data_IF_661160081795
#
_entry.id   IF_661160081795
#
_cell.length_a   1.000
_cell.length_b   1.000
_cell.length_c   1.000
_cell.angle_alpha   90.00
_cell.angle_beta   90.00
_cell.angle_gamma   90.00
#
_symmetry.space_group_name_H-M   'P 1'
#
loop_
_entity.id
_entity.type
_entity.pdbx_description
1 polymer ?
#
# COMPACT_ATOMS: atom_id res chain seq x y z
N UNK A 1 0.19 17.77 -7.62
CA UNK A 1 0.47 16.86 -8.26
C UNK A 1 0.57 15.70 -7.26
N UNK A 2 0.58 14.41 -7.71
CA UNK A 2 1.12 13.27 -6.75
C UNK A 2 2.70 13.95 -6.93
N UNK A 3 2.87 13.45 -5.72
CA UNK A 3 4.41 13.37 -5.18
C UNK A 3 5.06 12.20 -5.09
N UNK A 4 4.40 11.48 -4.57
CA UNK A 4 4.96 9.92 -4.33
C UNK A 4 3.69 8.67 -4.27
N UNK A 5 4.05 7.44 -5.17
CA UNK A 5 3.23 6.41 -4.82
C UNK A 5 4.17 5.19 -3.95
N UNK A 6 3.26 4.56 -3.05
CA UNK A 6 4.11 3.81 -2.52
C UNK A 6 2.97 2.14 -2.22
N UNK A 7 3.41 1.58 -1.90
CA UNK A 7 2.60 0.21 -1.98
C UNK A 7 4.01 -0.60 -0.74
N UNK A 8 3.29 -0.89 1.19
CA UNK A 8 4.12 -1.18 2.21
C UNK A 8 3.18 -2.22 2.60
N UNK A 9 3.58 -2.86 3.08
CA UNK A 9 2.98 -4.34 4.37
C UNK A 9 2.45 -3.94 4.92
N UNK A 10 0.61 -3.90 5.72
CA UNK A 10 0.43 -3.86 7.18
C UNK A 10 0.42 -5.00 8.21
N UNK A 11 1.04 -4.90 8.98
CA UNK A 11 1.26 -6.30 10.28
C UNK A 11 -0.44 -6.76 9.99
N UNK A 12 -0.03 -8.09 9.92
CA UNK A 12 -1.40 -8.87 10.34
C UNK A 12 -1.49 -9.16 11.89
N UNK A 13 -2.78 -8.44 12.71
CA UNK A 13 -3.01 -8.06 14.12
C UNK A 13 -2.58 -9.43 15.18
N UNK A 14 -1.96 -10.69 14.33
CA UNK A 14 -2.30 -12.03 15.23
C UNK A 14 -0.79 -12.65 14.83
N UNK A 15 -0.10 -11.74 13.99
CA UNK A 15 1.20 -12.27 13.66
C UNK A 15 1.99 -11.62 15.01
N UNK A 16 2.49 -12.15 15.96
CA UNK A 16 3.72 -11.92 16.56
C UNK A 16 4.83 -12.00 16.50
N UNK A 17 4.95 -11.97 14.69
CA UNK A 17 6.03 -11.54 13.68
C UNK A 17 5.45 -10.19 14.28
N UNK A 18 6.84 -9.26 14.64
CA UNK A 18 7.60 -8.33 14.81
C UNK A 18 8.32 -8.10 13.36
N UNK A 19 6.76 -7.80 12.54
CA UNK A 19 7.04 -7.88 11.10
C UNK A 19 7.20 -6.06 10.80
N UNK A 20 8.42 -5.40 10.37
CA UNK A 20 8.82 -4.03 10.89
C UNK A 20 7.39 -3.54 9.34
N UNK A 21 7.20 -2.23 9.03
CA UNK A 21 6.80 -1.79 8.02
C UNK A 21 7.75 -2.01 7.12
N UNK A 22 7.06 -2.47 6.28
CA UNK A 22 8.86 -2.91 4.92
C UNK A 22 7.66 -2.37 3.80
N UNK A 23 8.50 -1.66 3.25
CA UNK A 23 8.30 -0.46 1.82
C UNK A 23 8.04 -2.17 0.17
N UNK A 24 7.46 -1.87 -0.35
CA UNK A 24 7.13 -3.22 -1.09
C UNK A 24 7.83 -2.23 -2.49
N UNK A 25 6.83 -1.45 -2.89
CA UNK A 25 7.37 -0.44 -4.00
C UNK A 25 6.99 1.31 -3.79
N UNK A 26 8.21 1.82 -4.37
CA UNK A 26 7.89 3.42 -3.98
C UNK A 26 8.25 3.84 -5.60
N UNK A 27 7.71 5.01 -5.73
CA UNK A 27 7.66 5.86 -6.72
C UNK A 27 7.61 7.13 -6.83
N UNK A 28 8.69 7.88 -7.09
CA UNK A 28 8.67 9.45 -6.65
C UNK A 28 8.35 10.11 -7.76
N UNK A 29 7.56 11.06 -8.19
CA UNK A 29 7.36 11.87 -9.41
C UNK A 29 8.03 13.13 -9.31
N UNK A 30 7.88 13.88 -8.43
CA UNK A 30 7.97 15.27 -7.71
C UNK A 30 9.81 15.14 -7.29
N UNK A 31 10.67 16.18 -7.82
CA UNK A 31 11.47 16.77 -7.38
C UNK A 31 11.27 17.99 -5.68
N UNK A 32 11.81 17.39 -4.83
CA UNK A 32 11.72 18.16 -3.69
C UNK A 32 12.80 19.63 -3.95
N UNK A 33 12.13 21.03 -3.91
CA UNK A 33 12.90 21.94 -4.29
C UNK A 33 14.28 21.66 -3.14
N UNK A 34 15.02 21.11 -3.45
CA UNK A 34 16.17 21.12 -2.37
C UNK A 34 16.53 22.52 -2.03
N UNK A 35 16.68 23.12 -0.67
CA UNK A 35 16.79 24.70 -0.60
C UNK A 35 18.77 25.07 -0.53
N UNK A 36 19.47 23.72 -0.93
CA UNK A 36 21.01 23.79 -0.90
C UNK A 36 21.43 23.09 -2.03
N UNK A 37 22.40 23.41 -2.39
CA UNK A 37 24.01 23.59 -3.45
C UNK A 37 23.69 22.06 -4.23
N UNK A 38 23.25 22.10 -5.36
CA UNK A 38 23.62 20.60 -5.64
C UNK A 38 24.68 20.26 -5.59
N UNK A 39 25.31 20.46 -5.76
CA UNK A 39 27.60 20.23 -5.53
C UNK A 39 27.96 19.19 -4.10
N UNK A 40 27.09 19.76 -2.96
CA UNK A 40 27.90 19.25 -2.01
C UNK A 40 27.07 17.84 -0.98
N UNK A 41 25.55 17.74 -1.38
CA UNK A 41 25.18 15.98 -1.11
C UNK A 41 25.44 15.02 -2.24
N UNK A 42 25.84 13.97 -1.41
CA UNK A 42 26.45 12.79 -2.03
C UNK A 42 25.25 12.05 -2.79
N UNK A 43 24.70 11.66 -3.61
CA UNK A 43 23.19 11.06 -4.01
C UNK A 43 23.15 10.00 -3.64
N UNK A 44 23.86 9.54 -2.34
CA UNK A 44 23.84 8.99 -1.24
C UNK A 44 22.93 9.11 -0.52
N UNK A 45 22.69 10.37 0.60
CA UNK A 45 22.40 11.09 1.02
C UNK A 45 20.72 11.13 0.91
N UNK A 46 21.10 12.14 -0.37
CA UNK A 46 19.43 12.08 -1.02
C UNK A 46 18.38 10.89 -1.06
N UNK A 47 19.50 10.01 -1.77
CA UNK A 47 18.43 8.94 -1.46
C UNK A 47 18.07 8.03 -0.29
N UNK A 48 18.99 8.04 1.03
CA UNK A 48 18.76 7.63 2.26
C UNK A 48 17.85 8.74 2.59
N UNK A 49 17.94 9.95 2.65
CA UNK A 49 16.45 11.27 2.37
C UNK A 49 15.40 10.55 2.16
N UNK A 50 15.23 10.32 0.57
CA UNK A 50 13.94 9.93 0.31
C UNK A 50 13.48 8.70 0.74
N UNK A 51 14.16 7.73 0.98
CA UNK A 51 13.90 6.56 1.55
C UNK A 51 13.31 6.63 3.47
N UNK A 52 13.69 7.21 3.98
CA UNK A 52 13.46 7.73 5.56
C UNK A 52 11.88 8.68 4.93
N UNK A 53 11.56 9.79 4.15
CA UNK A 53 10.28 10.00 4.00
C UNK A 53 9.59 9.08 3.65
N UNK A 54 9.40 8.41 2.68
CA UNK A 54 8.71 6.81 2.15
C UNK A 54 8.17 6.31 3.33
N UNK A 55 9.27 5.82 4.17
CA UNK A 55 9.58 4.78 5.33
C UNK A 55 8.45 5.46 6.22
N UNK A 56 8.71 6.65 6.67
CA UNK A 56 7.97 7.45 7.53
C UNK A 56 6.51 7.89 7.32
N UNK A 57 6.21 8.06 5.89
CA UNK A 57 4.69 7.60 5.52
C UNK A 57 3.84 6.67 5.55
N UNK A 58 4.72 5.53 5.18
CA UNK A 58 4.57 3.98 4.99
C UNK A 58 4.34 4.07 7.25
N UNK A 59 4.83 4.28 7.75
CA UNK A 59 4.30 4.07 9.65
C UNK A 59 3.32 4.98 9.89
N UNK A 60 3.33 5.80 9.38
CA UNK A 60 2.02 6.44 9.48
C UNK A 60 0.59 5.50 9.20
N UNK A 61 0.74 5.54 7.73
CA UNK A 61 -0.65 5.31 7.39
C UNK A 61 -0.76 3.64 8.03
N UNK A 62 0.20 3.06 8.57
CA UNK A 62 0.56 1.36 9.15
C UNK A 62 -0.26 2.07 10.44
N UNK A 63 0.07 2.82 11.13
CA UNK A 63 -0.64 3.38 12.20
C UNK A 63 -1.70 3.87 12.49
N UNK A 64 -2.14 4.75 11.37
CA UNK A 64 -3.69 4.97 11.16
C UNK A 64 -4.33 3.62 10.60
N UNK A 65 -4.26 2.65 9.63
CA UNK A 65 -5.01 1.38 9.32
C UNK A 65 -4.90 0.67 10.61
N UNK A 66 -4.42 0.47 11.41
CA UNK A 66 -4.60 -0.12 12.88
C UNK A 66 -5.39 0.38 14.17
N UNK A 67 -5.05 1.71 13.65
CA UNK A 67 -6.26 3.01 15.61
C UNK A 67 -7.24 2.44 14.22
N UNK A 68 -7.75 2.52 13.10
CA UNK A 68 -9.35 2.56 12.48
C UNK A 68 -9.72 0.96 12.80
N UNK A 69 -9.04 0.07 12.77
CA UNK A 69 -9.33 -1.79 12.60
C UNK A 69 -9.93 -1.58 14.18
N UNK A 70 -8.93 -1.24 15.37
CA UNK A 70 -9.33 -1.32 16.73
C UNK A 70 -10.65 -0.71 16.81
N UNK A 71 -10.47 0.80 16.43
CA UNK A 71 -11.77 1.50 16.86
C UNK A 71 -13.01 1.32 16.00
N UNK A 72 -13.19 0.37 14.65
CA UNK A 72 -14.49 -0.57 14.55
C UNK A 72 -14.32 -1.69 15.22
N UNK A 73 -13.55 -1.86 15.88
CA UNK A 73 -13.80 -3.28 16.59
C UNK A 73 -13.63 -5.56 15.83
N UNK A 74 -12.85 -4.33 14.66
CA UNK A 74 -12.76 -5.69 13.75
C UNK A 74 -11.40 -6.41 14.67
N UNK A 75 -11.76 -7.87 15.13
CA UNK A 75 -10.91 -8.48 15.34
C UNK A 75 -10.24 -9.18 13.96
N UNK A 76 -9.15 -9.33 13.76
CA UNK A 76 -8.67 -9.93 13.36
C UNK A 76 -9.37 -10.97 12.04
N UNK A 77 -10.09 -12.23 12.53
CA UNK A 77 -10.72 -12.58 11.98
C UNK A 77 -11.86 -12.40 10.80
N UNK A 78 -12.30 -11.54 10.37
CA UNK A 78 -13.15 -10.69 9.56
C UNK A 78 -11.65 -10.33 7.98
N UNK A 79 -10.97 -10.23 8.48
CA UNK A 79 -9.96 -10.09 6.89
C UNK A 79 -9.56 -11.09 6.62
N UNK A 80 -9.98 -12.42 6.64
CA UNK A 80 -9.34 -13.40 6.23
C UNK A 80 -9.17 -13.23 5.13
N UNK A 81 -8.24 -13.16 3.90
CA UNK A 81 -7.95 -13.08 2.76
C UNK A 81 -9.14 -14.14 2.22
N UNK A 82 -10.54 -13.77 1.43
CA UNK A 82 -10.79 -14.93 1.08
C UNK A 82 -10.52 -13.98 -0.89
N UNK A 83 -8.93 -14.49 -0.96
CA UNK A 83 -9.04 -15.20 -2.23
C UNK A 83 -10.23 -16.16 -2.67
N UNK A 84 -11.51 -15.78 -2.46
CA UNK A 84 -12.41 -16.54 -3.49
C UNK A 84 -12.43 -15.96 -4.40
N UNK A 85 -12.96 -16.23 -5.49
CA UNK A 85 -12.94 -16.08 -6.94
C UNK A 85 -13.80 -14.87 -7.34
N UNK A 86 -14.67 -14.57 -6.26
CA UNK A 86 -15.21 -12.73 -6.05
C UNK A 86 -14.38 -12.13 -5.90
N UNK A 87 -14.60 -11.17 -6.62
CA UNK A 87 -13.37 -9.43 -6.49
C UNK A 87 -13.58 -9.31 -5.18
N UNK A 88 -12.68 -9.02 -4.62
CA UNK A 88 -12.37 -8.19 -3.28
C UNK A 88 -12.98 -6.99 -3.06
N UNK A 89 -13.96 -6.69 -2.49
CA UNK A 89 -14.79 -5.36 -2.11
C UNK A 89 -14.15 -4.12 -1.48
N UNK A 90 -13.40 -3.83 -2.90
CA UNK A 90 -12.71 -2.49 -2.38
C UNK A 90 -13.13 -1.21 -1.77
N UNK A 91 -14.74 -0.95 -1.66
CA UNK A 91 -15.51 -0.33 -1.25
C UNK A 91 -15.58 -0.49 0.25
N UNK A 92 -15.71 -1.35 0.41
CA UNK A 92 -15.38 -1.68 1.91
C UNK A 92 -14.04 -1.39 3.06
N UNK A 93 -13.18 -1.74 2.04
CA UNK A 93 -11.94 -1.41 2.60
C UNK A 93 -11.30 -0.17 3.02
N UNK A 94 -10.47 -0.13 4.91
CA UNK A 94 -10.00 0.69 5.51
C UNK A 94 -9.38 1.84 4.31
N UNK A 95 -9.75 2.93 4.56
CA UNK A 95 -8.95 3.90 3.60
C UNK A 95 -9.06 5.44 4.61
N UNK A 96 -8.43 6.58 4.70
CA UNK A 96 -8.27 7.70 5.22
C UNK A 96 -7.17 8.80 4.36
N UNK A 97 -7.27 9.88 4.76
CA UNK A 97 -6.15 11.16 4.43
C UNK A 97 -5.89 11.68 5.13
N UNK A 98 -4.79 11.80 5.83
CA UNK A 98 -4.09 12.72 6.71
C UNK A 98 -2.97 13.89 6.20
N UNK A 99 -2.75 15.05 6.46
CA UNK A 99 -2.01 16.29 5.99
C UNK A 99 -0.56 16.17 6.90
N UNK A 100 0.56 16.15 6.07
CA UNK A 100 1.89 16.59 6.57
C UNK A 100 2.22 17.56 6.52
N UNK A 101 2.53 18.42 7.92
CA UNK A 101 2.93 19.49 7.97
C UNK A 101 4.24 19.85 7.37
N UNK A 102 4.52 21.03 6.86
CA UNK A 102 6.08 21.26 6.27
C UNK A 102 7.18 20.99 7.24
N UNK A 103 8.35 20.40 7.09
CA UNK A 103 9.32 20.32 7.89
C UNK A 103 9.44 18.66 8.45
N UNK A 104 8.20 17.55 8.32
CA UNK A 104 8.65 16.32 8.41
C UNK A 104 7.41 15.15 7.89
N UNK A 105 8.14 14.64 6.89
CA UNK A 105 9.33 14.65 6.49
C UNK A 105 9.24 15.02 5.14
N UNK A 106 8.48 15.90 4.72
CA UNK A 106 8.26 16.61 3.92
C UNK A 106 8.88 18.48 3.85
N UNK A 107 9.43 19.05 2.68
CA UNK A 107 9.73 20.63 2.99
C UNK A 107 8.57 21.05 2.77
N UNK A 108 8.09 21.12 1.74
CA UNK A 108 6.80 21.68 1.45
C UNK A 108 5.46 20.75 2.28
N UNK A 109 3.62 21.35 2.94
CA UNK A 109 2.97 20.41 3.17
C UNK A 109 2.34 19.67 2.25
N UNK A 110 2.15 18.36 2.83
CA UNK A 110 1.69 17.11 1.86
C UNK A 110 0.06 16.13 2.09
N UNK A 111 -0.54 16.21 1.45
CA UNK A 111 -1.70 15.06 2.02
C UNK A 111 -1.24 13.92 1.56
N UNK A 112 -1.96 12.77 2.66
CA UNK A 112 -1.35 11.42 2.44
C UNK A 112 -2.73 10.96 2.12
N UNK A 113 -2.99 10.31 0.94
CA UNK A 113 -4.17 9.57 1.12
C UNK A 113 -3.90 7.74 1.24
N UNK A 114 -4.38 7.26 1.89
CA UNK A 114 -4.11 5.73 1.78
C UNK A 114 -5.34 4.80 2.19
N UNK A 115 -5.58 3.37 1.65
CA UNK A 115 -6.43 2.67 1.46
C UNK A 115 -5.57 1.09 2.05
N UNK A 116 -6.22 0.54 2.99
CA UNK A 116 -5.35 -0.70 3.40
C UNK A 116 -6.46 -1.88 2.96
N UNK A 117 -5.34 -3.35 2.07
CA UNK A 117 -6.39 -4.11 1.53
C UNK A 117 -5.30 -5.34 1.40
N UNK A 118 -6.12 -6.29 2.07
CA UNK A 118 -5.57 -7.64 2.68
C UNK A 118 -4.43 -6.95 3.53
N UNK A 119 -3.37 -7.44 3.18
CA UNK A 119 -1.77 -7.40 4.37
C UNK A 119 -1.57 -6.15 3.39
N UNK A 120 -1.75 -5.05 2.75
CA UNK A 120 -0.84 -4.10 1.92
C UNK A 120 -1.49 -2.56 2.13
N UNK A 121 -0.70 -2.08 2.49
CA UNK A 121 -0.96 -0.61 2.46
C UNK A 121 -0.91 -0.08 1.37
N UNK A 122 -1.54 0.94 0.97
CA UNK A 122 -1.36 1.63 -0.94
C UNK A 122 -1.54 3.33 -0.21
N UNK A 123 -0.68 3.53 -0.55
CA UNK A 123 -0.81 5.62 -0.04
C UNK A 123 0.05 6.09 -1.17
N UNK A 124 -0.91 7.23 -1.57
CA UNK A 124 -0.32 8.70 -2.58
C UNK A 124 -0.25 10.03 -1.70
N UNK A 125 1.05 10.50 -1.94
CA UNK A 125 1.45 11.68 -1.63
C UNK A 125 1.04 12.44 -2.23
N UNK A 126 0.22 13.63 -2.14
CA UNK A 126 -0.24 14.83 -2.80
C UNK A 126 0.36 16.30 -2.56
N UNK A 127 0.43 16.81 -3.03
CA UNK A 127 0.52 18.28 -2.79
C UNK A 127 -0.82 18.79 -2.01
N UNK A 128 -1.03 19.82 -0.91
CA UNK A 128 -2.49 20.54 -0.29
C UNK A 128 -3.67 20.75 -1.11
N UNK A 129 -3.45 20.96 -2.33
CA UNK A 129 -4.27 21.89 -3.02
C UNK A 129 -4.91 20.86 -4.31
N UNK A 130 -4.89 19.12 -3.92
CA UNK A 130 -4.79 18.23 -5.16
C UNK A 130 -6.82 17.66 -4.85
N UNK A 131 -7.34 17.26 -5.51
CA UNK A 131 -8.87 16.62 -5.68
C UNK A 131 -8.54 15.14 -4.75
N UNK A 132 -8.56 15.41 -3.65
CA UNK A 132 -9.10 14.11 -3.20
C UNK A 132 -10.10 13.17 -3.28
N UNK A 133 -10.96 13.40 -4.19
CA UNK A 133 -12.02 12.31 -4.70
C UNK A 133 -11.17 11.89 -5.74
N UNK A 134 -10.75 12.64 -6.76
CA UNK A 134 -9.91 12.07 -7.53
C UNK A 134 -8.77 10.84 -7.47
N UNK A 135 -7.78 11.48 -6.50
CA UNK A 135 -6.87 10.71 -5.66
C UNK A 135 -7.49 9.56 -5.68
N UNK A 136 -8.30 9.26 -4.78
CA UNK A 136 -9.37 8.16 -4.04
C UNK A 136 -9.68 7.42 -4.99
N UNK A 137 -10.64 7.88 -6.27
CA UNK A 137 -10.88 6.77 -7.61
C UNK A 137 -9.61 6.44 -8.13
N UNK A 138 -8.72 6.93 -8.14
CA UNK A 138 -7.20 6.76 -8.66
C UNK A 138 -6.75 5.52 -7.94
N UNK A 139 -6.23 6.13 -6.45
CA UNK A 139 -5.77 4.93 -5.92
C UNK A 139 -6.34 3.66 -5.55
N UNK A 140 -7.95 3.48 -5.63
CA UNK A 140 -8.65 2.25 -5.55
C UNK A 140 -8.54 1.56 -6.94
N UNK A 141 -8.75 2.16 -8.24
CA UNK A 141 -8.26 1.66 -9.26
C UNK A 141 -6.86 1.31 -9.30
N UNK A 142 -5.64 1.59 -8.92
CA UNK A 142 -4.72 1.54 -9.13
C UNK A 142 -4.59 -0.13 -8.33
N UNK A 143 -5.02 -0.12 -7.26
CA UNK A 143 -5.13 -1.09 -6.31
C UNK A 143 -5.60 -2.25 -6.85
N UNK A 144 -7.19 -1.91 -7.42
CA UNK A 144 -7.92 -3.27 -8.12
C UNK A 144 -6.74 -3.73 -8.97
N UNK A 145 -6.07 -3.01 -10.16
CA UNK A 145 -5.89 -3.76 -11.19
C UNK A 145 -4.14 -4.10 -10.70
N UNK A 146 -3.42 -3.65 -9.36
CA UNK A 146 -2.31 -4.93 -8.78
C UNK A 146 -3.18 -5.58 -8.59
N UNK A 147 -4.22 -6.23 -7.74
CA UNK A 147 -4.52 -7.22 -7.32
C UNK A 147 -5.07 -8.14 -7.78
N UNK A 148 -5.34 -7.61 -9.25
CA UNK A 148 -6.11 -8.59 -10.21
C UNK A 148 -4.81 -9.08 -10.87
N UNK A 149 -3.62 -8.24 -11.27
CA UNK A 149 -2.39 -9.24 -11.81
C UNK A 149 -1.97 -10.08 -10.42
N UNK A 150 -1.59 -9.99 -9.37
CA UNK A 150 -1.30 -10.90 -8.53
C UNK A 150 -2.21 -12.28 -8.36
N UNK A 151 -3.60 -11.80 -8.97
CA UNK A 151 -4.71 -13.43 -8.92
C UNK A 151 -4.07 -14.06 -9.73
N UNK A 152 -3.41 -13.18 -10.77
CA UNK A 152 -3.72 -13.99 -12.13
C UNK A 152 -1.61 -15.07 -12.11
N UNK A 153 -1.29 -14.56 -10.94
CA UNK A 153 0.35 -15.52 -10.66
C UNK A 153 0.17 -16.58 -9.46
N UNK A 154 -1.13 -16.35 -8.62
CA UNK A 154 -1.28 -17.77 -8.66
C UNK A 154 -1.93 -18.59 -9.28
N UNK A 155 -1.39 -19.64 -9.27
CA UNK A 155 -1.48 -20.92 -10.18
C UNK A 155 -3.05 -21.21 -9.52
N UNK A 156 -3.82 -20.95 -10.97
CA UNK A 156 -5.05 -20.88 -11.11
C UNK A 156 -5.61 -22.91 -10.23
N UNK A 157 -5.81 -23.04 -8.87
CA UNK A 157 -5.87 -24.21 -9.06
C UNK A 157 -6.85 -24.97 -9.76
N UNK A 158 -6.46 -25.48 -11.25
CA UNK A 158 -6.94 -26.18 -11.78
C UNK A 158 -7.43 -27.75 -10.99
N UNK A 159 -8.94 -27.48 -10.78
CA UNK A 159 -9.51 -28.35 -10.51
C UNK A 159 -9.04 -28.94 -11.69
N UNK A 160 -8.15 -29.71 -12.44
CA UNK A 160 -7.96 -30.89 -13.60
C UNK A 160 -7.75 -31.83 -12.98
N UNK A 161 -7.28 -32.31 -12.03
CA UNK A 161 -7.39 -33.72 -11.43
C UNK A 161 -8.51 -34.06 -11.21
N UNK A 162 -9.12 -34.39 -11.84
CA UNK A 162 -10.02 -35.26 -12.64
C UNK A 162 -10.18 -35.83 -13.91
N UNK A 163 -9.91 -37.01 -13.55
CA UNK A 163 -10.00 -38.16 -15.18
C UNK A 163 -8.11 -38.50 -15.70
N UNK A 164 -7.16 -39.18 -14.80
CA UNK A 164 -6.59 -40.37 -15.23
C UNK A 164 -7.26 -41.44 -14.46
N UNK A 165 -8.08 -41.97 -14.96
CA UNK A 165 -8.80 -43.09 -14.79
C UNK A 165 -8.08 -43.87 -15.53
N UNK A 166 -7.57 -44.93 -15.22
CA UNK A 166 -6.77 -45.96 -15.75
C UNK A 166 -7.72 -46.88 -16.32
N UNK A 167 -7.87 -47.33 -17.41
CA UNK A 167 -8.17 -48.44 -18.31
C UNK A 167 -7.46 -49.82 -17.74
N UNK A 168 -7.98 -50.80 -17.14
CA UNK A 168 -6.86 -52.33 -17.19
C UNK A 168 -7.23 -52.85 -17.89
N UNK A 169 -7.17 -52.84 -19.18
CA UNK A 169 -6.79 -54.39 -20.03
C UNK A 169 -6.67 -55.62 -19.27
N UNK A 170 -7.94 -56.34 -18.94
CA UNK A 170 -7.90 -57.95 -19.33
C UNK A 170 -7.27 -58.88 -20.03
#
# INVERSE_FOLDING_TARGET
MVHAFLIHTLRAPNLEDTGLCRVLYSCVFGAEKSPDDPRSHGAERDRLFRKEQILAVARQVESLCRLQQQAAGCSSTDLQPQFSAEPVSLHEAPHGAFHLAAGDPFQEPRTVLWLGILSLGFALVLDTHENLLLAERTLRLLARLLLDHLRLLTPAVSTGAAYCRAHPSR
#
